data_IF_183230617586
#
_entry.id   IF_183230617586
#
_cell.length_a   1.000
_cell.length_b   1.000
_cell.length_c   1.000
_cell.angle_alpha   90.00
_cell.angle_beta   90.00
_cell.angle_gamma   90.00
#
_symmetry.space_group_name_H-M   'P 1'
#
loop_
_entity.id
_entity.type
_entity.pdbx_description
1 polymer ?
#
# COMPACT_ATOMS: atom_id res chain seq x y z
N UNK A 1 1.28 -50.32 -26.35
CA UNK A 1 1.46 -49.05 -27.35
C UNK A 1 0.09 -48.58 -27.27
N UNK A 2 -0.74 -48.81 -28.52
CA UNK A 2 -1.62 -47.25 -28.88
C UNK A 2 -2.19 -47.03 -27.63
N UNK A 3 -2.83 -47.78 -26.58
CA UNK A 3 -3.72 -47.17 -25.28
C UNK A 3 -3.13 -46.88 -24.51
N UNK A 4 -1.85 -47.27 -24.01
CA UNK A 4 -0.73 -46.43 -23.28
C UNK A 4 -0.15 -45.35 -23.08
N UNK A 5 -0.02 -45.03 -25.10
CA UNK A 5 0.62 -43.95 -25.16
C UNK A 5 -0.36 -42.90 -25.20
N UNK A 6 -1.89 -43.15 -26.04
CA UNK A 6 -3.16 -42.07 -25.81
C UNK A 6 -3.32 -41.54 -23.76
N UNK A 7 -2.80 -42.88 -23.05
CA UNK A 7 -3.47 -42.32 -21.59
C UNK A 7 -1.93 -41.87 -20.87
N UNK A 8 -0.76 -41.92 -21.51
CA UNK A 8 0.40 -40.80 -21.23
C UNK A 8 -0.08 -39.74 -21.41
N UNK A 9 -0.48 -39.12 -22.69
CA UNK A 9 -1.22 -37.57 -23.20
C UNK A 9 -2.51 -37.25 -23.06
N UNK A 10 -2.87 -38.24 -22.08
CA UNK A 10 -3.84 -36.93 -21.84
C UNK A 10 -3.56 -36.92 -19.90
N UNK A 11 -2.94 -37.84 -19.75
CA UNK A 11 -2.08 -37.17 -18.03
C UNK A 11 -0.99 -35.91 -18.06
N UNK A 12 -0.77 -35.83 -19.40
CA UNK A 12 0.56 -34.91 -20.03
C UNK A 12 -0.47 -33.52 -20.26
N UNK A 13 -1.45 -33.77 -20.87
CA UNK A 13 -2.27 -33.11 -20.63
C UNK A 13 -3.52 -31.90 -19.72
N UNK A 14 -3.57 -33.42 -18.98
CA UNK A 14 -3.94 -32.46 -17.69
C UNK A 14 -2.99 -32.10 -16.39
N UNK A 15 -2.13 -32.40 -16.61
CA UNK A 15 -1.15 -31.96 -15.55
C UNK A 15 -0.73 -30.79 -16.27
N UNK A 16 -0.70 -30.35 -17.59
CA UNK A 16 -0.35 -28.59 -18.09
C UNK A 16 -1.38 -27.95 -18.14
N UNK A 17 -2.57 -28.63 -17.94
CA UNK A 17 -3.76 -27.78 -17.34
C UNK A 17 -4.08 -27.36 -15.57
N UNK A 18 -3.75 -28.17 -14.85
CA UNK A 18 -3.24 -28.16 -13.70
C UNK A 18 -2.34 -26.79 -13.65
N UNK A 19 -1.10 -27.32 -14.26
CA UNK A 19 0.20 -25.90 -14.17
C UNK A 19 -0.54 -24.76 -14.31
N UNK A 20 -1.37 -24.68 -15.65
CA UNK A 20 -2.18 -23.25 -16.57
C UNK A 20 -2.70 -22.82 -15.14
N UNK A 21 -3.25 -23.27 -14.53
CA UNK A 21 -4.79 -22.93 -13.68
C UNK A 21 -3.80 -22.59 -12.23
N UNK A 22 -2.39 -23.12 -12.08
CA UNK A 22 -1.35 -22.61 -11.03
C UNK A 22 -0.87 -21.27 -10.89
N UNK A 23 -0.66 -20.68 -12.33
CA UNK A 23 -0.10 -20.21 -13.33
C UNK A 23 -0.77 -18.50 -13.18
N UNK A 24 -2.24 -18.98 -13.27
CA UNK A 24 -3.14 -17.86 -13.54
C UNK A 24 -3.47 -17.33 -11.97
N UNK A 25 -3.37 -18.41 -11.22
CA UNK A 25 -3.77 -17.82 -9.54
C UNK A 25 -2.69 -17.13 -9.00
N UNK A 26 -1.08 -17.21 -9.53
CA UNK A 26 -0.47 -16.92 -9.10
C UNK A 26 -0.39 -15.52 -9.86
N UNK A 27 -0.21 -15.25 -11.03
CA UNK A 27 -0.59 -13.82 -11.51
C UNK A 27 -1.61 -13.12 -11.30
N UNK A 28 -2.85 -13.62 -10.57
CA UNK A 28 -3.65 -13.05 -10.08
C UNK A 28 -3.52 -12.70 -8.58
N UNK A 29 -2.36 -12.85 -7.70
CA UNK A 29 -2.04 -12.98 -6.55
C UNK A 29 -0.79 -11.76 -6.70
N UNK A 30 0.19 -12.13 -7.33
CA UNK A 30 0.96 -10.92 -8.08
C UNK A 30 0.35 -9.55 -8.09
N UNK A 31 -0.59 -9.21 -9.19
CA UNK A 31 -1.25 -8.31 -9.68
C UNK A 31 -1.77 -7.71 -8.24
N UNK A 32 -2.32 -8.54 -7.26
CA UNK A 32 -2.92 -7.75 -5.71
C UNK A 32 -1.94 -7.36 -4.89
N UNK A 33 -0.46 -8.16 -5.12
CA UNK A 33 0.18 -7.96 -4.73
C UNK A 33 1.46 -6.61 -4.85
N UNK A 34 1.61 -6.18 -6.26
CA UNK A 34 1.27 -5.12 -6.82
C UNK A 34 0.83 -3.82 -6.13
N UNK A 35 -0.78 -3.94 -6.15
CA UNK A 35 -1.87 -2.80 -5.92
C UNK A 35 -1.38 -2.64 -4.47
N UNK A 36 -1.56 -3.54 -3.19
CA UNK A 36 -1.09 -3.34 -2.22
C UNK A 36 -0.27 -2.34 -1.98
N UNK A 37 0.99 -2.85 -2.70
CA UNK A 37 2.29 -2.43 -2.58
C UNK A 37 2.20 -0.75 -2.90
N UNK A 38 1.68 -0.43 -4.07
CA UNK A 38 1.36 0.93 -4.59
C UNK A 38 0.73 1.92 -3.60
N UNK A 39 -0.55 1.32 -3.10
CA UNK A 39 -1.38 1.87 -1.47
C UNK A 39 0.02 2.01 -0.63
N UNK A 40 0.47 0.87 -0.42
CA UNK A 40 1.61 1.05 1.06
C UNK A 40 2.52 2.16 0.84
N UNK A 41 3.30 2.36 -0.47
CA UNK A 41 4.04 3.43 -0.55
C UNK A 41 3.62 4.87 -0.76
N UNK A 42 1.65 4.94 -1.12
CA UNK A 42 1.34 6.27 -1.19
C UNK A 42 1.44 6.63 0.08
N UNK A 43 0.47 5.51 1.01
CA UNK A 43 0.34 5.74 2.56
C UNK A 43 1.33 6.13 3.26
N UNK A 44 3.01 5.12 3.07
CA UNK A 44 4.02 5.74 3.58
C UNK A 44 4.74 7.18 3.45
N UNK A 45 4.68 7.44 2.03
CA UNK A 45 4.69 8.63 1.44
C UNK A 45 4.47 9.82 2.30
N UNK A 46 2.79 9.58 2.54
CA UNK A 46 2.19 10.95 2.71
C UNK A 46 2.51 11.38 4.18
N UNK A 47 2.65 10.00 5.03
CA UNK A 47 3.01 10.15 6.18
C UNK A 47 4.42 10.50 6.64
N UNK A 48 5.50 10.29 6.22
CA UNK A 48 6.98 11.06 5.87
C UNK A 48 6.72 12.19 5.28
N UNK A 49 5.59 12.57 4.49
CA UNK A 49 5.63 14.27 4.13
C UNK A 49 5.18 14.94 5.59
N UNK A 50 3.83 14.39 6.01
CA UNK A 50 3.33 15.13 6.99
C UNK A 50 4.81 15.02 8.45
N UNK A 51 5.24 14.22 8.52
CA UNK A 51 6.16 13.94 9.69
C UNK A 51 7.48 15.17 9.43
N UNK A 52 7.94 15.51 8.28
CA UNK A 52 8.52 16.51 7.93
C UNK A 52 8.16 18.17 7.97
N UNK A 53 6.87 18.24 7.54
CA UNK A 53 5.86 19.26 7.75
C UNK A 53 5.78 19.72 9.00
N UNK A 54 5.59 18.98 9.91
CA UNK A 54 5.59 18.51 11.12
C UNK A 54 6.82 19.01 11.97
N UNK A 55 7.62 18.66 11.93
CA UNK A 55 9.27 18.77 12.35
C UNK A 55 9.42 20.30 11.97
N UNK A 56 9.33 20.71 10.80
CA UNK A 56 9.90 21.66 9.98
C UNK A 56 8.50 22.92 10.67
N UNK A 57 7.35 22.98 10.87
CA UNK A 57 6.28 23.65 12.12
C UNK A 57 7.11 23.41 13.53
N UNK A 58 7.52 22.67 14.05
CA UNK A 58 8.35 22.83 15.36
C UNK A 58 8.91 23.33 15.55
N UNK A 59 10.38 22.96 14.27
CA UNK A 59 11.63 23.74 14.13
C UNK A 59 11.22 25.43 14.17
N UNK A 60 10.39 25.95 13.51
CA UNK A 60 10.27 27.49 13.60
C UNK A 60 9.65 28.35 14.74
N UNK A 61 9.31 27.06 15.82
CA UNK A 61 8.92 27.59 16.98
C UNK A 61 10.32 27.85 17.98
N UNK A 62 10.68 29.17 17.85
CA UNK A 62 11.65 29.58 19.12
C UNK A 62 11.22 30.19 20.40
N UNK A 63 11.60 30.32 21.61
CA UNK A 63 11.17 31.45 22.76
C UNK A 63 11.01 32.29 22.31
N UNK A 64 9.94 33.27 23.06
CA UNK A 64 8.86 34.62 22.83
C UNK A 64 7.73 34.40 21.10
N UNK A 65 8.34 33.20 20.37
CA UNK A 65 7.33 33.37 18.99
C UNK A 65 5.50 33.69 19.58
N UNK A 66 5.73 34.55 19.15
CA UNK A 66 4.21 35.22 19.28
C UNK A 66 3.39 34.19 18.61
N UNK A 67 2.13 33.72 19.38
CA UNK A 67 1.35 32.56 18.80
C UNK A 67 0.10 33.33 18.15
N UNK A 68 -0.22 33.68 16.66
CA UNK A 68 -0.81 33.99 16.10
C UNK A 68 -2.21 33.68 15.58
N UNK A 69 -3.27 33.74 15.21
CA UNK A 69 -3.97 33.04 14.42
C UNK A 69 -3.51 32.25 13.13
N UNK A 70 -2.86 32.82 12.27
CA UNK A 70 -2.26 31.39 11.56
C UNK A 70 -1.51 30.47 11.58
N UNK A 71 -1.05 30.79 12.93
CA UNK A 71 0.44 29.56 13.55
C UNK A 71 -1.00 28.64 13.65
N UNK A 72 -2.08 28.65 14.96
CA UNK A 72 -3.06 28.32 15.36
C UNK A 72 -3.59 27.35 14.08
N UNK A 73 -3.96 27.84 13.00
CA UNK A 73 -4.50 27.19 11.90
C UNK A 73 -3.71 26.66 11.54
N UNK A 74 -2.26 26.46 11.12
CA UNK A 74 -1.71 25.65 10.58
C UNK A 74 -1.12 24.58 11.39
N UNK A 75 -0.90 24.61 12.77
CA UNK A 75 -1.06 23.51 13.79
C UNK A 75 -2.32 22.39 13.50
N UNK A 76 -3.37 22.96 13.23
CA UNK A 76 -4.75 22.39 13.79
C UNK A 76 -5.04 21.83 12.27
N UNK A 77 -4.68 22.26 11.30
CA UNK A 77 -4.60 21.86 10.04
C UNK A 77 -3.93 20.12 10.32
N UNK A 78 -2.22 20.43 10.51
CA UNK A 78 -1.53 19.40 10.57
C UNK A 78 -2.04 17.92 11.30
N UNK A 79 -2.55 18.41 12.29
CA UNK A 79 -3.34 17.87 13.71
C UNK A 79 -4.27 16.68 12.88
N UNK A 80 -5.49 17.93 11.78
CA UNK A 80 -6.52 17.12 11.39
C UNK A 80 -6.17 16.23 10.30
N UNK A 81 -4.53 16.25 9.72
CA UNK A 81 -4.18 15.64 9.13
C UNK A 81 -3.46 14.33 9.29
N UNK A 82 -2.84 14.33 10.17
CA UNK A 82 -2.50 13.23 10.98
C UNK A 82 -3.87 12.50 11.70
N UNK A 83 -5.09 13.53 12.10
CA UNK A 83 -6.35 12.16 12.58
C UNK A 83 -6.53 11.50 11.22
N UNK A 84 -6.76 11.76 10.08
CA UNK A 84 -7.24 11.32 8.96
C UNK A 84 -6.56 10.72 8.34
N UNK A 85 -5.22 10.62 8.61
CA UNK A 85 -4.17 9.24 8.42
C UNK A 85 -4.43 8.13 9.13
N UNK A 86 -4.63 7.89 10.04
CA UNK A 86 -4.81 7.54 11.73
C UNK A 86 -6.29 6.50 11.27
N UNK A 87 -7.19 7.49 10.82
CA UNK A 87 -8.33 7.14 11.26
C UNK A 87 -8.76 5.84 9.74
N UNK A 88 -8.04 6.84 8.78
CA UNK A 88 -7.76 5.59 7.34
C UNK A 88 -6.52 4.54 7.23
N UNK A 89 -6.00 4.88 8.17
CA UNK A 89 -5.17 3.30 9.02
C UNK A 89 -5.90 1.98 9.50
N UNK A 90 -7.24 2.62 10.01
CA UNK A 90 -8.16 1.96 10.87
C UNK A 90 -9.48 1.28 10.22
N UNK A 91 -9.23 1.69 8.91
CA UNK A 91 -10.63 1.65 8.25
C UNK A 91 -10.09 0.14 6.76
N UNK A 92 -8.80 0.33 7.03
CA UNK A 92 -7.94 -0.61 6.01
C UNK A 92 -7.49 -2.45 6.70
#
# INVERSE_FOLDING_TARGET
MAKERDLTVQQTVEAAQHLHTQIEQLQQSLILRVQLQEITETQYNELVQLAREGIAFLQSCQANTIVTAEWITRRDDLIARAQALIADANKA
#
